data_IF_525181811000
#
_entry.id   IF_525181811000
#
_cell.length_a   1.000
_cell.length_b   1.000
_cell.length_c   1.000
_cell.angle_alpha   90.00
_cell.angle_beta   90.00
_cell.angle_gamma   90.00
#
_symmetry.space_group_name_H-M   'P 1'
#
loop_
_entity.id
_entity.type
_entity.pdbx_description
1 polymer ?
#
# COMPACT_ATOMS: atom_id res chain seq x y z
N UNK A 1 -20.93 -19.97 19.74
CA UNK A 1 -20.05 -20.06 18.15
C UNK A 1 -19.18 -18.49 18.43
N UNK A 2 -17.86 -18.15 18.20
CA UNK A 2 -16.96 -17.50 18.27
C UNK A 2 -17.43 -16.56 17.50
N UNK A 3 -17.58 -16.00 17.39
CA UNK A 3 -18.07 -15.09 16.41
C UNK A 3 -16.99 -13.86 16.34
N UNK A 4 -16.50 -14.02 15.53
CA UNK A 4 -15.05 -12.96 15.39
C UNK A 4 -15.55 -11.78 15.72
N UNK A 5 -15.45 -10.90 16.89
CA UNK A 5 -15.93 -9.73 17.52
C UNK A 5 -15.08 -8.97 16.73
N UNK A 6 -14.87 -8.57 15.06
CA UNK A 6 -14.55 -7.50 14.45
C UNK A 6 -15.26 -6.28 15.07
N UNK A 7 -14.34 -5.10 15.47
CA UNK A 7 -14.73 -3.98 15.98
C UNK A 7 -14.74 -3.22 15.12
N UNK A 8 -16.27 -2.70 14.61
CA UNK A 8 -15.99 -1.88 13.36
C UNK A 8 -15.19 -0.36 13.65
N UNK A 9 -14.81 0.01 14.35
CA UNK A 9 -14.47 1.07 14.88
C UNK A 9 -13.23 1.15 14.61
N UNK A 10 -12.45 0.49 14.84
CA UNK A 10 -10.81 -0.02 14.93
C UNK A 10 -10.78 -0.75 13.59
N UNK A 11 -11.41 -1.41 12.75
CA UNK A 11 -11.42 -2.12 11.67
C UNK A 11 -11.49 -1.02 10.39
N UNK A 12 -12.39 0.06 10.87
CA UNK A 12 -12.06 1.33 9.70
C UNK A 12 -11.34 2.55 10.17
N UNK A 13 -10.42 2.47 11.38
CA UNK A 13 -9.39 3.04 11.27
C UNK A 13 -8.03 2.66 10.38
N UNK A 14 -8.19 1.30 10.74
CA UNK A 14 -7.17 0.98 9.78
C UNK A 14 -7.24 0.71 9.24
N UNK A 15 -8.60 0.21 8.27
CA UNK A 15 -8.95 0.42 6.61
C UNK A 15 -8.29 1.59 6.11
N UNK A 16 -8.94 2.65 7.26
CA UNK A 16 -8.26 4.59 6.45
C UNK A 16 -6.95 4.55 6.64
N UNK A 17 -5.74 3.95 7.56
CA UNK A 17 -5.03 4.30 7.77
C UNK A 17 -3.87 3.48 6.43
N UNK A 18 -4.33 2.06 6.49
CA UNK A 18 -3.68 1.11 4.93
C UNK A 18 -4.03 2.23 3.73
N UNK A 19 -5.32 2.15 3.46
CA UNK A 19 -5.28 3.36 2.02
C UNK A 19 -4.24 4.44 2.17
N UNK A 20 -4.03 5.06 3.09
CA UNK A 20 -3.43 6.38 3.07
C UNK A 20 -1.82 6.04 3.44
N UNK A 21 -1.56 5.14 4.00
CA UNK A 21 -0.47 4.28 4.03
C UNK A 21 0.13 4.27 2.85
N UNK A 22 -0.42 3.37 1.50
CA UNK A 22 -0.01 2.69 0.02
C UNK A 22 -0.13 4.33 -0.25
N UNK A 23 -1.11 5.53 -0.51
CA UNK A 23 -1.08 6.24 -0.97
C UNK A 23 0.50 7.28 -0.96
N UNK A 24 1.35 7.46 0.65
CA UNK A 24 2.32 8.22 0.78
C UNK A 24 3.74 7.39 0.89
N UNK A 25 3.58 6.11 0.36
CA UNK A 25 4.45 5.26 0.39
C UNK A 25 4.85 4.93 -1.34
N UNK A 26 3.47 5.12 -2.34
CA UNK A 26 4.03 5.64 -4.03
C UNK A 26 4.33 6.64 -4.06
N UNK A 27 3.66 7.75 -3.24
CA UNK A 27 4.98 9.47 -3.56
C UNK A 27 6.25 9.25 -2.93
N UNK A 28 6.32 8.59 -2.10
CA UNK A 28 7.97 8.70 -1.42
C UNK A 28 8.87 7.81 -2.83
N UNK A 29 8.26 6.45 -2.91
CA UNK A 29 8.84 6.13 -3.79
C UNK A 29 9.13 6.34 -5.38
N UNK A 30 8.10 7.41 -5.92
CA UNK A 30 7.80 8.30 -6.91
C UNK A 30 9.24 9.40 -6.92
N UNK A 31 8.71 10.02 -6.33
CA UNK A 31 10.36 11.11 -5.72
C UNK A 31 11.10 10.67 -5.33
N UNK A 32 11.89 9.53 -4.98
CA UNK A 32 13.10 8.57 -5.23
C UNK A 32 13.43 8.04 -6.11
N UNK A 33 12.71 8.24 -7.44
CA UNK A 33 13.07 7.41 -8.99
C UNK A 33 12.97 8.69 -9.48
N UNK A 34 12.39 9.96 -9.05
CA UNK A 34 12.80 11.04 -9.54
C UNK A 34 14.02 11.55 -9.36
N UNK A 35 14.37 11.29 -8.43
CA UNK A 35 15.95 12.12 -7.94
C UNK A 35 16.79 10.97 -8.58
N UNK A 36 16.64 9.50 -8.22
CA UNK A 36 17.60 8.78 -8.87
C UNK A 36 17.63 8.61 -10.46
N UNK A 37 16.77 9.05 -11.13
CA UNK A 37 16.79 9.41 -12.48
C UNK A 37 17.45 10.79 -12.87
N UNK A 38 17.47 11.86 -12.06
CA UNK A 38 18.41 12.66 -12.39
C UNK A 38 20.06 12.50 -11.77
N UNK A 39 20.18 11.93 -11.04
CA UNK A 39 21.56 11.23 -10.58
C UNK A 39 22.29 10.67 -12.17
N UNK A 40 21.34 9.52 -12.37
CA UNK A 40 21.84 9.25 -13.78
C UNK A 40 22.43 10.03 -15.24
N UNK A 41 21.90 11.62 -14.72
CA UNK A 41 22.85 12.70 -15.92
C UNK A 41 24.27 12.98 -15.50
N UNK A 42 24.58 12.53 -14.49
CA UNK A 42 26.23 12.14 -13.70
C UNK A 42 26.88 11.62 -13.12
N UNK A 43 25.92 9.91 -13.12
CA UNK A 43 26.36 9.21 -13.46
C UNK A 43 25.73 7.73 -13.49
N UNK A 44 26.83 6.98 -14.78
CA UNK A 44 26.32 6.13 -15.58
C UNK A 44 27.65 5.39 -15.19
N UNK A 45 27.46 4.00 -14.73
CA UNK A 45 28.22 2.96 -14.82
C UNK A 45 27.75 1.48 -14.10
N UNK A 46 28.33 0.85 -14.18
CA UNK A 46 27.78 -0.76 -14.00
C UNK A 46 26.98 -0.84 -12.59
N UNK A 47 27.27 -0.04 -11.41
CA UNK A 47 26.92 -0.04 -9.83
C UNK A 47 25.49 1.12 -10.37
N UNK A 48 25.23 1.87 -11.06
CA UNK A 48 23.92 2.64 -11.28
C UNK A 48 23.56 1.24 -11.99
N UNK A 49 23.36 0.78 -13.04
CA UNK A 49 22.47 -0.25 -13.68
C UNK A 49 22.03 -1.51 -12.73
N UNK A 50 23.19 -1.87 -11.60
CA UNK A 50 22.84 -3.13 -10.95
C UNK A 50 21.59 -2.30 -9.70
N UNK A 51 21.57 -0.82 -9.29
CA UNK A 51 21.08 -0.42 -8.69
C UNK A 51 19.46 0.20 -8.94
N UNK A 52 19.88 0.48 -10.46
CA UNK A 52 18.26 0.51 -11.22
C UNK A 52 17.24 -0.56 -11.47
N UNK A 53 18.11 -2.22 -11.29
CA UNK A 53 17.56 -2.66 -11.29
C UNK A 53 16.42 -3.23 -9.91
N UNK A 54 17.53 -2.78 -8.00
CA UNK A 54 16.69 -3.09 -7.42
C UNK A 54 15.78 -2.01 -7.45
N UNK A 55 15.61 -1.13 -8.08
CA UNK A 55 14.55 0.16 -7.89
C UNK A 55 13.29 -0.38 -8.35
N UNK A 56 13.86 -0.98 -9.91
CA UNK A 56 12.53 -1.63 -10.26
C UNK A 56 11.77 -2.66 -9.47
N UNK A 57 12.63 -4.02 -9.35
CA UNK A 57 12.42 -4.48 -8.22
C UNK A 57 11.55 -4.10 -7.13
N UNK A 58 11.54 -3.16 -6.32
CA UNK A 58 11.01 -2.21 -5.62
C UNK A 58 9.47 -1.92 -6.33
N UNK A 59 9.64 -1.08 -7.19
CA UNK A 59 8.07 -0.66 -8.05
C UNK A 59 7.21 -2.21 -8.26
N UNK A 60 7.81 -2.82 -8.80
CA UNK A 60 7.12 -4.05 -8.84
C UNK A 60 6.72 -5.25 -7.63
N UNK A 61 7.05 -5.00 -6.82
CA UNK A 61 6.37 -5.47 -5.57
C UNK A 61 5.69 -4.25 -4.91
N UNK A 62 5.37 -3.36 -4.62
CA UNK A 62 5.10 -1.93 -4.30
C UNK A 62 3.41 -2.34 -5.34
N UNK A 63 3.40 -2.54 -6.87
CA UNK A 63 2.57 -2.49 -7.19
C UNK A 63 1.36 -3.73 -7.07
N UNK A 64 2.04 -4.77 -6.59
CA UNK A 64 1.88 -5.98 -6.36
C UNK A 64 0.89 -5.67 -5.47
N UNK A 65 1.35 -5.09 -3.97
CA UNK A 65 1.23 -4.66 -2.57
C UNK A 65 -0.31 -4.05 -3.01
N UNK A 66 -0.39 -2.95 -3.65
CA UNK A 66 -0.94 -2.13 -3.84
C UNK A 66 -2.63 -2.69 -4.25
N UNK A 67 -2.67 -3.71 -4.77
CA UNK A 67 -3.83 -4.54 -5.70
C UNK A 67 -4.25 -5.28 -4.80
N UNK A 68 -3.14 -6.23 -3.71
CA UNK A 68 -3.84 -6.57 -2.77
C UNK A 68 -4.46 -6.20 -1.72
N UNK A 69 -3.86 -4.88 -1.14
CA UNK A 69 -4.23 -3.87 -0.22
C UNK A 69 -5.64 -3.50 -0.85
N UNK A 70 -5.74 -2.96 -2.14
CA UNK A 70 -7.45 -2.11 -2.67
C UNK A 70 -8.16 -3.33 -2.26
N UNK A 71 -7.64 -4.68 -2.40
CA UNK A 71 -8.73 -5.55 -2.55
C UNK A 71 -9.16 -5.84 -0.89
N UNK A 72 -8.27 -5.96 -0.10
CA UNK A 72 -8.46 -6.19 1.51
C UNK A 72 -9.43 -4.77 1.82
N UNK A 73 -8.94 -3.63 1.49
CA UNK A 73 -9.80 -2.45 1.40
C UNK A 73 -11.25 -2.38 1.23
N UNK A 74 -11.33 -3.17 0.36
CA UNK A 74 -12.43 -3.49 -0.03
C UNK A 74 -13.46 -4.69 0.47
N UNK A 75 -12.37 -5.65 1.23
CA UNK A 75 -13.54 -6.83 1.99
C UNK A 75 -13.37 -6.18 3.29
N UNK A 76 -12.86 -5.21 4.17
CA UNK A 76 -12.86 -4.63 5.23
C UNK A 76 -13.92 -3.76 5.56
N UNK A 77 -14.00 -2.92 4.15
CA UNK A 77 -15.38 -2.04 4.20
C UNK A 77 -17.14 -3.31 4.16
N UNK A 78 -17.01 -3.99 3.52
CA UNK A 78 -18.01 -4.53 4.03
C UNK A 78 -18.39 -5.74 4.73
N UNK A 79 -16.87 -5.90 5.16
CA UNK A 79 -16.90 -6.52 6.58
C UNK A 79 -17.43 -5.62 8.02
N UNK A 80 -17.49 -4.65 8.20
CA UNK A 80 -17.61 -3.33 9.19
C UNK A 80 -19.02 -2.88 8.52
N UNK A 81 -19.64 -2.85 7.15
CA UNK A 81 -21.17 -2.49 7.13
C UNK A 81 -21.92 -3.92 7.69
N UNK A 82 -21.55 -4.90 7.44
CA UNK A 82 -22.22 -6.46 8.10
C UNK A 82 -21.69 -6.32 9.48
N UNK A 83 -20.86 -5.76 10.35
CA UNK A 83 -21.21 -5.58 11.19
C UNK A 83 -21.72 -4.86 11.90
N UNK A 84 -21.89 -3.60 11.50
CA UNK A 84 -22.72 -2.51 11.68
C UNK A 84 -24.04 -2.78 11.46
N UNK A 85 -24.45 -3.46 10.66
CA UNK A 85 -26.09 -3.87 10.05
C UNK A 85 -26.42 -5.33 11.67
N UNK A 86 -25.72 -5.76 11.97
CA UNK A 86 -25.73 -6.59 12.98
C UNK A 86 -25.80 -6.02 14.89
N UNK A 87 -25.29 -4.96 14.55
CA UNK A 87 -25.26 -4.19 16.19
C UNK A 87 -26.37 -3.27 16.00
N UNK A 88 -26.68 -2.71 15.27
CA UNK A 88 -27.69 -2.09 15.27
C UNK A 88 -29.64 -2.63 14.74
N UNK A 89 -29.17 -3.40 15.37
CA UNK A 89 -30.55 -4.63 15.44
C UNK A 89 -30.94 -4.88 16.42
#
# INVERSE_FOLDING_TARGET
MAQAVINPDETEDFTNHLQRFMDDLNDMVNDLNTHFRTLGETWADPKYLEFEEVLKDLEAFLKRFDAEATEQVRWLRRKIQEAREYLGR
#
